data_IF_026540598758
#
_entry.id   IF_026540598758
#
_cell.length_a   1.000
_cell.length_b   1.000
_cell.length_c   1.000
_cell.angle_alpha   90.00
_cell.angle_beta   90.00
_cell.angle_gamma   90.00
#
_symmetry.space_group_name_H-M   'P 1'
#
loop_
_entity.id
_entity.type
_entity.pdbx_description
1 polymer ?
#
# COMPACT_ATOMS: atom_id res chain seq x y z
N UNK A 1 0.45 25.93 -13.04
CA UNK A 1 0.40 24.21 -14.03
C UNK A 1 0.67 23.69 -12.63
N UNK A 2 -0.33 23.25 -12.30
CA UNK A 2 -0.71 21.79 -11.48
C UNK A 2 0.61 20.40 -12.30
N UNK A 3 1.73 20.26 -11.18
CA UNK A 3 2.53 18.97 -11.70
C UNK A 3 1.52 17.90 -11.56
N UNK A 4 1.11 17.21 -12.19
CA UNK A 4 0.55 16.27 -12.49
C UNK A 4 0.66 15.39 -11.42
N UNK A 5 0.52 14.95 -10.15
CA UNK A 5 1.20 14.07 -9.03
C UNK A 5 0.90 12.72 -9.68
N UNK A 6 1.50 12.06 -10.33
CA UNK A 6 0.66 10.46 -10.86
C UNK A 6 1.05 9.52 -9.53
N UNK A 7 1.33 9.43 -8.03
CA UNK A 7 0.96 8.78 -7.20
C UNK A 7 -0.09 8.09 -6.97
N UNK A 8 -1.67 8.75 -7.34
CA UNK A 8 -2.81 8.55 -6.98
C UNK A 8 -3.26 7.19 -7.96
N UNK A 9 -2.40 7.41 -8.99
CA UNK A 9 -2.75 6.20 -10.23
C UNK A 9 -1.82 5.34 -9.48
N UNK A 10 -0.69 5.69 -9.53
CA UNK A 10 -0.19 4.56 -9.05
C UNK A 10 -0.27 3.40 -7.75
N UNK A 11 -0.68 4.37 -6.50
CA UNK A 11 -1.50 3.65 -5.36
C UNK A 11 -2.53 2.66 -5.69
N UNK A 12 -2.99 3.14 -7.01
CA UNK A 12 -4.62 3.01 -7.31
C UNK A 12 -4.34 1.15 -7.90
N UNK A 13 -2.79 1.13 -9.13
CA UNK A 13 -2.13 0.07 -9.72
C UNK A 13 -2.29 -1.07 -8.63
N UNK A 14 -1.35 -0.11 -7.86
CA UNK A 14 -0.83 -1.38 -6.67
C UNK A 14 -2.11 -2.06 -5.46
N UNK A 15 -3.39 -1.22 -5.20
CA UNK A 15 -3.92 -1.62 -4.49
C UNK A 15 -4.86 -3.13 -5.68
N UNK A 16 -5.04 -2.73 -6.88
CA UNK A 16 -5.51 -3.77 -7.73
C UNK A 16 -4.45 -5.10 -7.82
N UNK A 17 -3.14 -4.62 -7.68
CA UNK A 17 -2.28 -5.87 -7.61
C UNK A 17 -2.54 -7.11 -6.35
N UNK A 18 -2.66 -6.13 -5.40
CA UNK A 18 -3.48 -6.39 -3.99
C UNK A 18 -4.58 -7.55 -4.25
N UNK A 19 -5.33 -6.66 -4.40
CA UNK A 19 -6.95 -7.50 -4.91
C UNK A 19 -6.74 -8.80 -5.57
N UNK A 20 -5.67 -9.00 -6.94
CA UNK A 20 -6.04 -10.23 -7.31
C UNK A 20 -4.69 -11.28 -6.13
N UNK A 21 -3.92 -10.62 -5.41
CA UNK A 21 -3.02 -11.15 -4.72
C UNK A 21 -3.64 -12.00 -3.29
N UNK A 22 -4.64 -11.55 -2.85
CA UNK A 22 -6.09 -11.51 -2.25
C UNK A 22 -6.96 -12.71 -2.94
N UNK A 23 -7.02 -13.11 -4.43
CA UNK A 23 -7.87 -13.77 -4.80
C UNK A 23 -6.89 -15.06 -4.45
N UNK A 24 -5.73 -15.06 -5.05
CA UNK A 24 -4.97 -16.08 -5.14
C UNK A 24 -4.17 -16.98 -3.43
N UNK A 25 -4.08 -16.37 -2.72
CA UNK A 25 -3.91 -16.18 -1.23
C UNK A 25 -5.17 -16.43 -0.75
N UNK A 26 -6.31 -16.09 -0.80
CA UNK A 26 -7.65 -16.64 -0.24
C UNK A 26 -7.45 -17.35 1.15
N UNK A 27 -7.09 -19.18 0.94
CA UNK A 27 -7.41 -20.02 1.86
C UNK A 27 -5.54 -19.57 2.88
N UNK A 28 -5.14 -18.60 2.90
CA UNK A 28 -4.17 -18.40 3.61
C UNK A 28 -4.05 -17.31 4.53
N UNK A 29 -4.70 -16.12 4.30
CA UNK A 29 -5.03 -15.13 4.52
C UNK A 29 -5.27 -14.84 6.13
N UNK A 30 -6.83 -16.01 6.60
CA UNK A 30 -6.83 -16.20 8.04
C UNK A 30 -5.58 -16.21 8.77
N UNK A 31 -4.68 -16.83 8.66
CA UNK A 31 -2.98 -17.28 9.27
C UNK A 31 -2.19 -16.31 8.82
N UNK A 32 -2.19 -15.20 8.43
CA UNK A 32 -0.88 -14.19 8.09
C UNK A 32 -1.31 -13.24 8.79
N UNK A 33 -0.67 -12.57 9.57
CA UNK A 33 -0.42 -11.02 10.29
C UNK A 33 0.59 -10.34 9.08
N UNK A 34 -0.66 -9.20 9.03
CA UNK A 34 -0.44 -8.00 8.11
C UNK A 34 0.00 -6.44 8.80
N UNK A 35 1.19 -6.19 8.77
CA UNK A 35 1.82 -4.80 9.59
C UNK A 35 1.55 -3.81 8.27
N UNK A 36 0.85 -2.72 8.80
CA UNK A 36 0.91 -1.29 7.53
C UNK A 36 1.75 -0.49 8.65
N UNK A 37 3.22 -0.10 8.20
CA UNK A 37 3.97 1.69 8.80
C UNK A 37 3.29 2.69 8.37
N UNK A 38 3.09 3.65 8.88
CA UNK A 38 2.42 4.82 8.21
C UNK A 38 0.95 4.80 8.20
N UNK A 39 0.32 4.04 8.74
CA UNK A 39 -1.46 3.66 9.10
C UNK A 39 -1.63 5.12 9.67
N UNK A 40 -1.12 5.94 10.16
CA UNK A 40 -1.70 7.15 10.78
C UNK A 40 -1.41 8.46 9.46
N UNK A 41 -1.12 8.02 8.38
CA UNK A 41 -1.05 8.89 6.92
C UNK A 41 -1.96 8.55 6.12
N UNK A 42 -2.65 9.52 5.25
CA UNK A 42 -3.47 9.39 4.21
C UNK A 42 -3.66 8.32 3.39
N UNK A 43 -1.89 8.27 2.99
CA UNK A 43 -1.93 6.70 2.64
C UNK A 43 -1.81 5.60 3.03
N UNK A 44 -1.38 5.49 4.39
CA UNK A 44 -1.90 4.03 5.64
C UNK A 44 -2.86 3.67 5.66
N UNK A 45 -3.75 4.58 6.07
CA UNK A 45 -5.34 5.17 6.09
C UNK A 45 -5.93 4.19 5.47
N UNK A 46 -5.88 4.38 3.58
CA UNK A 46 -6.00 3.40 2.66
C UNK A 46 -5.91 2.66 2.54
N UNK A 47 -4.62 1.79 2.70
CA UNK A 47 -4.49 0.63 2.82
C UNK A 47 -5.07 -0.29 4.51
N UNK A 48 -5.48 0.67 5.39
CA UNK A 48 -5.88 -0.12 6.56
C UNK A 48 -7.80 -0.29 6.01
N UNK A 49 -8.41 0.75 5.22
CA UNK A 49 -9.61 0.32 4.92
C UNK A 49 -9.81 -0.51 3.95
N UNK A 50 -8.56 -0.81 3.01
CA UNK A 50 -9.07 -1.77 1.76
C UNK A 50 -8.59 -3.58 2.53
N UNK A 51 -7.81 -3.26 3.77
CA UNK A 51 -7.50 -4.83 4.31
C UNK A 51 -8.45 -5.20 5.36
N UNK A 52 -9.87 -3.77 5.77
CA UNK A 52 -10.56 -4.26 6.91
C UNK A 52 -11.37 -5.01 6.05
N UNK A 53 -12.06 -5.99 6.89
CA UNK A 53 -12.54 -7.60 6.35
C UNK A 53 -12.19 -8.23 5.32
N UNK A 54 -10.81 -8.34 5.02
CA UNK A 54 -10.22 -9.49 4.52
C UNK A 54 -9.42 -10.05 5.22
N UNK A 55 -8.90 -9.33 6.32
CA UNK A 55 -7.45 -9.93 7.24
C UNK A 55 -8.14 -10.08 8.39
N UNK A 56 -7.50 -11.06 9.19
CA UNK A 56 -7.84 -11.64 10.66
C UNK A 56 -7.25 -11.04 11.39
N UNK A 57 -5.53 -10.83 11.38
CA UNK A 57 -4.51 -10.04 11.89
C UNK A 57 -4.12 -8.97 11.30
N UNK A 58 -4.26 -7.72 11.67
CA UNK A 58 -3.27 -6.14 11.49
C UNK A 58 -2.68 -5.52 12.82
N UNK A 59 -1.34 -5.12 12.24
CA UNK A 59 -0.92 -4.42 13.11
C UNK A 59 -0.56 -2.91 12.08
N UNK A 60 -0.95 -2.03 13.34
CA UNK A 60 -0.87 -0.34 12.34
C UNK A 60 -0.06 0.07 13.73
N UNK A 61 1.08 0.29 12.66
CA UNK A 61 2.43 1.13 12.85
C UNK A 61 2.65 2.80 12.37
N UNK A 62 2.93 3.63 12.98
CA UNK A 62 2.92 4.91 12.77
C UNK A 62 3.96 5.93 13.52
N UNK A 63 3.90 6.79 13.08
CA UNK A 63 4.38 8.50 14.58
C UNK A 63 3.08 9.23 14.91
N UNK A 64 1.85 9.08 15.06
CA UNK A 64 0.89 9.75 15.66
C UNK A 64 0.38 8.31 16.47
N UNK A 65 0.28 8.19 17.66
CA UNK A 65 -0.34 7.40 18.61
C UNK A 65 -1.80 7.66 18.55
N UNK A 66 -1.92 8.67 19.02
CA UNK A 66 -3.71 9.16 18.83
C UNK A 66 -4.50 8.53 17.52
N UNK A 67 -3.70 9.31 16.44
CA UNK A 67 -4.54 8.55 15.30
C UNK A 67 -4.73 7.27 14.70
N UNK A 68 -3.74 6.73 15.15
CA UNK A 68 -3.66 5.26 14.77
C UNK A 68 -4.53 4.64 16.14
N UNK A 69 -4.87 4.92 17.43
CA UNK A 69 -5.58 4.45 18.36
C UNK A 69 -7.42 4.79 17.86
N UNK A 70 -7.40 6.05 16.82
CA UNK A 70 -8.70 6.60 16.34
C UNK A 70 -8.78 5.54 15.29
N UNK A 71 -8.10 5.86 14.32
CA UNK A 71 -8.10 4.48 13.29
C UNK A 71 -8.35 2.86 13.91
N UNK A 72 -7.50 2.25 14.71
CA UNK A 72 -7.91 1.16 15.20
C UNK A 72 -9.38 0.89 15.69
N UNK A 73 -9.59 1.77 16.28
CA UNK A 73 -11.16 1.86 16.92
C UNK A 73 -11.98 1.74 16.47
N UNK A 74 -12.09 2.95 15.34
CA UNK A 74 -13.00 2.92 13.71
C UNK A 74 -12.76 1.19 13.14
N UNK A 75 -12.35 0.73 12.59
CA UNK A 75 -11.89 -0.70 12.25
C UNK A 75 -12.30 -1.78 13.39
N UNK A 76 -12.11 -1.84 14.33
CA UNK A 76 -12.57 -2.72 16.16
C UNK A 76 -14.53 -2.52 15.49
N UNK A 77 -14.97 -1.13 15.67
CA UNK A 77 -16.22 -0.37 15.60
C UNK A 77 -17.30 -0.97 14.14
N UNK A 78 -16.60 -1.32 13.18
CA UNK A 78 -16.74 -1.71 12.02
C UNK A 78 -16.80 -2.88 11.50
N UNK A 79 -16.04 -3.69 12.25
CA UNK A 79 -15.32 -5.10 11.65
C UNK A 79 -15.72 -5.94 13.01
N UNK A 80 -15.47 -5.48 14.01
CA UNK A 80 -14.84 -6.47 15.26
C UNK A 80 -13.39 -6.89 15.28
N UNK A 81 -12.67 -6.17 14.24
CA UNK A 81 -11.18 -7.02 14.20
C UNK A 81 -10.43 -5.74 15.10
N UNK A 82 -10.03 -6.56 16.17
CA UNK A 82 -8.62 -6.12 16.71
C UNK A 82 -7.59 -5.86 16.13
N UNK A 83 -6.87 -4.41 15.97
CA UNK A 83 -6.10 -4.16 15.52
C UNK A 83 -4.70 -3.69 16.52
N UNK A 84 -3.25 -4.36 16.60
CA UNK A 84 -2.15 -4.13 17.73
C UNK A 84 -2.21 -2.65 16.89
N UNK A 85 -1.51 -1.71 17.88
CA UNK A 85 -1.22 -0.81 17.41
C UNK A 85 0.24 -0.22 18.17
N UNK A 86 1.11 0.17 17.29
CA UNK A 86 2.32 0.08 18.02
C UNK A 86 2.90 1.46 17.63
N UNK A 87 4.14 2.68 17.99
CA UNK A 87 4.94 3.08 17.21
C UNK A 87 6.46 2.95 16.87
N UNK A 88 6.99 1.64 16.93
CA UNK A 88 7.58 0.61 16.94
C UNK A 88 8.01 -0.23 15.75
N UNK A 89 8.61 0.67 14.28
CA UNK A 89 8.82 0.02 12.94
C UNK A 89 8.62 -1.60 13.18
N UNK A 90 9.98 -1.88 14.02
CA UNK A 90 9.76 -3.96 14.10
C UNK A 90 8.98 -4.35 14.33
N UNK A 91 8.18 -3.59 15.68
CA UNK A 91 7.07 -4.42 15.85
C UNK A 91 6.03 -4.68 15.31
N UNK A 92 5.85 -3.85 14.25
CA UNK A 92 4.81 -2.88 13.00
C UNK A 92 5.24 -4.35 11.79
N UNK A 93 6.68 -4.49 11.61
CA UNK A 93 6.67 -5.35 10.22
C UNK A 93 7.51 -6.84 10.22
N UNK A 94 8.17 -6.92 11.42
CA UNK A 94 8.98 -7.71 11.71
C UNK A 94 8.07 -9.00 11.80
N UNK A 95 8.62 -10.15 10.50
CA UNK A 95 8.37 -11.80 11.10
C UNK A 95 6.57 -11.58 10.24
N UNK A 96 6.45 -10.98 9.37
CA UNK A 96 4.95 -10.33 9.03
C UNK A 96 4.76 -11.11 7.37
N UNK A 97 4.19 -11.48 7.08
CA UNK A 97 3.79 -12.27 5.89
C UNK A 97 3.66 -11.38 4.85
N UNK A 98 2.88 -10.48 5.06
CA UNK A 98 2.01 -9.27 4.19
C UNK A 98 2.31 -7.82 5.09
N UNK A 99 3.35 -7.06 4.84
CA UNK A 99 3.85 -5.56 4.91
C UNK A 99 3.11 -4.23 3.88
N UNK A 100 2.72 -3.28 4.60
CA UNK A 100 2.94 -2.45 3.47
C UNK A 100 3.64 -1.15 4.18
N UNK A 101 4.90 -0.56 3.53
CA UNK A 101 5.17 0.69 4.04
C UNK A 101 4.92 1.70 3.25
N UNK A 102 3.93 2.98 3.62
CA UNK A 102 3.64 4.12 3.44
C UNK A 102 4.02 5.36 4.07
N UNK A 103 4.77 4.91 4.89
CA UNK A 103 5.64 5.99 5.24
C UNK A 103 7.37 5.56 5.10
N UNK A 104 8.22 5.99 4.92
CA UNK A 104 9.73 5.85 5.58
C UNK A 104 9.85 4.84 6.43
N UNK A 105 10.72 3.89 6.68
CA UNK A 105 11.08 3.29 7.61
C UNK A 105 12.64 3.32 8.47
N UNK A 106 13.14 4.37 8.89
CA UNK A 106 14.24 4.50 9.59
C UNK A 106 15.28 3.70 10.07
N UNK A 107 14.24 2.43 10.57
CA UNK A 107 15.18 1.59 11.06
C UNK A 107 15.04 -0.08 10.05
N UNK A 108 16.08 -0.96 10.54
CA UNK A 108 15.92 -2.40 9.61
C UNK A 108 14.68 -3.45 10.36
N UNK A 109 14.46 -4.31 10.04
CA UNK A 109 13.26 -4.99 10.94
C UNK A 109 13.23 -6.38 10.06
N UNK A 110 13.44 -7.27 10.67
CA UNK A 110 12.88 -9.23 9.89
C UNK A 110 12.03 -9.47 9.37
N UNK A 111 12.35 -9.89 8.13
CA UNK A 111 11.88 -10.59 7.20
C UNK A 111 11.64 -11.93 6.90
N UNK A 112 10.27 -12.14 7.16
CA UNK A 112 10.01 -14.03 7.18
C UNK A 112 10.09 -14.49 5.75
N UNK A 113 10.26 -15.65 5.68
CA UNK A 113 10.23 -15.99 4.15
C UNK A 113 8.56 -17.24 4.31
N UNK A 114 7.80 -17.20 3.34
CA UNK A 114 8.07 -16.19 2.35
C UNK A 114 7.08 -14.85 2.59
N UNK A 115 7.39 -13.81 1.77
CA UNK A 115 6.48 -12.69 2.36
C UNK A 115 6.26 -11.59 1.34
N UNK A 116 5.37 -10.79 1.05
CA UNK A 116 4.99 -9.71 0.06
C UNK A 116 4.93 -8.61 0.82
N UNK A 117 6.05 -7.51 0.38
CA UNK A 117 5.89 -6.09 1.42
C UNK A 117 5.29 -5.32 0.09
N UNK A 118 4.89 -4.31 0.60
CA UNK A 118 3.79 -3.49 -0.49
C UNK A 118 4.64 -1.77 -0.21
N UNK A 119 5.13 -1.26 -1.30
CA UNK A 119 5.58 0.15 -0.86
C UNK A 119 5.33 1.56 -1.69
N UNK A 120 4.40 2.10 -0.44
CA UNK A 120 3.41 3.39 -1.48
C UNK A 120 3.81 4.54 -0.68
N UNK A 121 5.48 4.80 -0.86
CA UNK A 121 5.48 6.04 -0.68
C UNK A 121 6.11 6.93 -1.37
N UNK A 122 5.44 8.02 -1.14
CA UNK A 122 5.34 9.34 -2.54
C UNK A 122 7.14 9.48 -2.83
N UNK A 123 7.99 9.52 -1.90
CA UNK A 123 9.52 9.64 -2.04
C UNK A 123 10.36 8.75 -2.62
N UNK A 124 10.97 9.05 -3.21
CA UNK A 124 11.72 7.74 -4.28
C UNK A 124 13.21 7.61 -3.84
N UNK A 125 13.40 8.04 -2.58
CA UNK A 125 14.96 7.62 -2.09
C UNK A 125 15.09 6.82 -1.05
N UNK A 126 14.50 5.84 -1.19
CA UNK A 126 14.54 4.36 -0.22
C UNK A 126 15.66 3.47 -1.48
N UNK A 127 17.05 3.26 -1.25
CA UNK A 127 17.09 1.84 -1.70
C UNK A 127 16.71 1.09 -1.04
N UNK A 128 15.68 0.40 -1.69
CA UNK A 128 15.29 -0.96 -0.80
C UNK A 128 16.31 -2.04 -0.46
N UNK A 129 17.57 -1.48 -1.60
CA UNK A 129 18.57 -2.30 -1.37
C UNK A 129 19.38 -2.41 0.10
N UNK A 130 19.02 -2.02 0.92
CA UNK A 130 19.29 -1.31 2.66
C UNK A 130 18.96 -1.99 3.70
N UNK A 131 17.74 -2.47 3.50
CA UNK A 131 16.79 -3.44 4.22
C UNK A 131 17.53 -4.67 5.37
N UNK A 132 18.50 -4.76 5.68
CA UNK A 132 18.88 -5.49 6.27
C UNK A 132 19.82 -6.93 5.98
N UNK A 133 20.27 -6.81 4.77
CA UNK A 133 21.44 -8.41 4.17
C UNK A 133 20.49 -9.52 3.48
N UNK A 134 18.80 -8.90 3.23
CA UNK A 134 18.12 -10.29 2.21
C UNK A 134 18.55 -9.09 0.94
N UNK A 135 19.06 -9.27 0.06
CA UNK A 135 18.74 -9.22 -1.34
C UNK A 135 17.10 -9.19 -1.80
N UNK A 136 17.18 -8.16 -2.36
CA UNK A 136 15.72 -7.77 -3.22
C UNK A 136 15.16 -9.16 -3.73
N UNK A 137 16.77 -10.21 -4.24
CA UNK A 137 16.34 -11.38 -5.16
C UNK A 137 16.18 -12.86 -4.48
N UNK A 138 15.75 -12.36 -2.80
CA UNK A 138 15.70 -13.95 -2.13
C UNK A 138 14.86 -14.22 -2.53
N UNK A 139 14.57 -16.00 -2.70
CA UNK A 139 13.35 -16.77 -3.20
C UNK A 139 12.59 -16.22 -2.31
N UNK A 140 11.07 -16.46 -2.55
CA UNK A 140 9.92 -16.27 -1.69
C UNK A 140 9.70 -14.90 -0.89
N UNK A 141 10.47 -14.18 -0.67
CA UNK A 141 10.63 -12.06 -1.07
C UNK A 141 10.09 -11.60 -1.87
N UNK A 142 9.01 -10.82 -1.82
CA UNK A 142 7.99 -10.19 -3.20
C UNK A 142 8.07 -8.90 -2.77
N UNK A 143 9.13 -7.99 -3.09
CA UNK A 143 8.63 -6.63 -2.85
C UNK A 143 7.73 -6.24 -4.60
N UNK A 144 6.84 -5.19 -3.99
CA UNK A 144 5.61 -5.21 -4.64
C UNK A 144 5.99 -3.22 -5.10
N UNK A 145 6.30 -2.86 -5.54
CA UNK A 145 6.33 -1.21 -5.68
C UNK A 145 5.35 -0.92 -6.11
N UNK A 146 4.85 0.90 -6.04
CA UNK A 146 3.68 1.45 -6.65
C UNK A 146 4.72 1.24 -8.69
N UNK A 147 4.05 0.79 -9.52
CA UNK A 147 4.62 1.14 -11.17
C UNK A 147 3.25 1.08 -11.93
N UNK A 148 3.98 2.02 -12.66
CA UNK A 148 2.80 2.50 -13.89
C UNK A 148 2.13 1.94 -14.08
N UNK A 149 0.34 1.79 -13.80
CA UNK A 149 -0.45 1.24 -14.28
C UNK A 149 -0.38 1.27 -16.22
N UNK A 150 -0.82 0.20 -16.82
CA UNK A 150 -1.50 -0.12 -17.84
C UNK A 150 -2.63 0.18 -18.31
N UNK A 151 -2.93 1.07 -19.83
CA UNK A 151 -3.78 1.40 -19.92
C UNK A 151 -5.03 0.22 -19.62
N UNK A 152 -6.18 0.76 -19.17
CA UNK A 152 -7.20 -0.45 -19.00
C UNK A 152 -7.49 -0.69 -20.57
N UNK A 153 -7.79 -2.18 -21.19
CA UNK A 153 -8.00 -3.05 -22.24
C UNK A 153 -9.12 -2.82 -22.99
N UNK A 154 -10.03 -2.08 -22.36
CA UNK A 154 -11.42 -1.55 -22.93
C UNK A 154 -10.70 -0.33 -23.57
N UNK A 155 -9.92 0.52 -23.08
CA UNK A 155 -9.90 2.08 -24.25
C UNK A 155 -8.55 1.43 -25.02
N UNK A 156 -9.54 1.43 -26.62
CA UNK A 156 -8.83 1.62 -27.79
C UNK A 156 -8.15 2.48 -28.00
N UNK A 157 -6.99 2.90 -27.74
CA UNK A 157 -5.96 3.71 -28.48
C UNK A 157 -5.52 3.75 -30.01
N UNK A 158 -6.10 4.65 -31.08
CA UNK A 158 -5.75 4.89 -32.02
C UNK A 158 -4.43 5.20 -32.47
N UNK A 159 -4.00 5.74 -31.78
CA UNK A 159 -2.27 6.34 -31.52
C UNK A 159 -1.09 5.70 -30.47
N UNK A 160 -0.51 5.24 -30.93
CA UNK A 160 0.71 5.02 -29.69
C UNK A 160 1.25 6.16 -28.89
N UNK A 161 0.62 6.42 -27.82
CA UNK A 161 1.09 7.76 -26.64
C UNK A 161 2.11 7.38 -26.20
N UNK A 162 2.97 8.55 -26.07
CA UNK A 162 3.94 9.18 -25.24
C UNK A 162 3.56 8.53 -23.65
N UNK A 163 4.13 8.04 -22.68
CA UNK A 163 4.15 8.39 -21.18
C UNK A 163 3.41 9.08 -20.13
N UNK A 164 3.27 10.30 -21.06
CA UNK A 164 2.93 11.70 -20.18
C UNK A 164 1.98 11.73 -20.90
N UNK A 165 1.09 11.53 -22.06
CA UNK A 165 -0.12 11.36 -22.14
C UNK A 165 -0.62 9.87 -21.69
N UNK A 166 -0.49 8.89 -21.91
CA UNK A 166 -0.81 7.83 -20.80
C UNK A 166 -1.33 7.99 -19.67
N UNK A 167 -0.41 9.05 -18.83
CA UNK A 167 -0.45 9.65 -17.56
C UNK A 167 -1.88 10.31 -17.67
N UNK A 168 -1.56 11.67 -18.18
CA UNK A 168 -2.66 12.50 -18.41
C UNK A 168 -4.19 11.91 -18.94
N UNK A 169 -4.27 10.85 -19.29
CA UNK A 169 -5.64 10.21 -19.92
C UNK A 169 -6.16 9.56 -18.25
N UNK A 170 -4.96 8.60 -17.98
CA UNK A 170 -5.22 7.98 -16.52
C UNK A 170 -5.76 8.95 -15.21
N UNK A 171 -5.05 10.05 -15.47
CA UNK A 171 -5.56 10.39 -14.35
C UNK A 171 -7.09 11.37 -14.41
N UNK A 172 -7.33 11.83 -15.88
CA UNK A 172 -8.32 12.40 -16.27
C UNK A 172 -9.68 10.79 -16.05
N UNK A 173 -9.49 10.03 -16.09
CA UNK A 173 -9.89 8.63 -15.88
C UNK A 173 -10.43 8.36 -14.38
N UNK A 174 -9.39 8.82 -13.29
CA UNK A 174 -9.03 9.04 -12.15
C UNK A 174 -10.31 10.49 -11.54
N UNK A 175 -10.49 11.68 -11.96
CA UNK A 175 -10.86 12.18 -11.67
C UNK A 175 -12.27 12.18 -11.99
N UNK A 176 -12.74 11.29 -12.88
CA UNK A 176 -14.12 11.45 -13.62
C UNK A 176 -14.38 10.11 -12.80
N UNK A 177 -13.90 9.35 -12.36
CA UNK A 177 -14.49 8.25 -11.96
C UNK A 177 -14.03 8.35 -10.04
N UNK A 178 -13.85 9.05 -9.36
CA UNK A 178 -13.20 9.34 -7.93
C UNK A 178 -13.87 11.06 -7.49
N UNK A 179 -14.51 10.69 -7.07
CA UNK A 179 -15.15 11.77 -6.36
C UNK A 179 -14.63 12.43 -5.00
N UNK A 180 -13.46 11.41 -4.49
CA UNK A 180 -12.64 12.05 -3.57
C UNK A 180 -11.28 12.74 -4.19
N UNK A 181 -10.79 12.00 -5.12
CA UNK A 181 -9.59 12.42 -5.41
C UNK A 181 -9.82 14.24 -6.38
N UNK A 182 -10.79 14.33 -6.72
CA UNK A 182 -11.73 15.26 -6.93
C UNK A 182 -11.48 16.44 -5.82
N UNK A 183 -11.59 16.74 -5.02
CA UNK A 183 -11.71 16.73 -3.91
C UNK A 183 -10.77 17.49 -3.21
N UNK A 184 -9.46 16.47 -3.03
CA UNK A 184 -8.31 16.44 -2.57
C UNK A 184 -7.31 17.49 -3.59
N UNK A 185 -7.25 17.25 -5.05
CA UNK A 185 -6.71 18.53 -5.78
C UNK A 185 -7.36 19.48 -5.92
N UNK A 186 -7.92 19.97 -5.47
CA UNK A 186 -8.68 21.53 -5.36
C UNK A 186 -8.53 22.40 -4.39
#
# INVERSE_FOLDING_TARGET
>A
IAVLDGFYPLLAGLLLVWKELLIILEKELPFFEVGIWGADTDIGRIWVEFMVGVVNHMCLGGQDRKVLEETGREVLNTTGLSCRITQDPDTCLSDKQLTVLAEPVPVPYTICQPSFHFLSCPESSFPVSQQDGVPYESPGVYWIEMGWMALPRDIVMEKELCPWDELGILEGLITISSKIYRNDIR
#
